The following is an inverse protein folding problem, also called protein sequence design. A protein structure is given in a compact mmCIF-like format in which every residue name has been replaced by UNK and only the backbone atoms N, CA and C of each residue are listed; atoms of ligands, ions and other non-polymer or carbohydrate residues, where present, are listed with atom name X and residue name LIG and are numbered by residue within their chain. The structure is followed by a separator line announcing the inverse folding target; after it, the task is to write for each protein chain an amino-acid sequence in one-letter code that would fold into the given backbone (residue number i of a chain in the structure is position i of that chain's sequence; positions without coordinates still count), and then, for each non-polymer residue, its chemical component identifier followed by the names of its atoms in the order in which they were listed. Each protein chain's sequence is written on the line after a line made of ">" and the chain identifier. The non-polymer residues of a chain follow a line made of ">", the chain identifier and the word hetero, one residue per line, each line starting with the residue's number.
data_IF_526506310367
#
_entry.id   IF_526506310367
#
_cell.length_a   1.000
_cell.length_b   1.000
_cell.length_c   1.000
_cell.angle_alpha   90.00
_cell.angle_beta   90.00
_cell.angle_gamma   90.00
#
_symmetry.space_group_name_H-M   'P 1'
#
loop_
_entity.id
_entity.type
_entity.pdbx_description
1 polymer ?
#
# COMPACT_ATOMS: atom_id res chain seq x y z
N UNK A 1 -6.60 -16.56 1.30
CA UNK A 1 -7.38 -16.98 0.21
C UNK A 1 -7.80 -16.05 -1.06
N UNK A 2 -7.93 -14.80 -0.29
CA UNK A 2 -8.70 -13.20 -0.71
C UNK A 2 -7.40 -12.74 -1.07
N UNK A 3 -6.29 -12.63 -0.52
CA UNK A 3 -5.03 -12.09 -0.93
C UNK A 3 -4.37 -12.48 -2.02
N UNK A 4 -4.61 -14.18 -2.26
CA UNK A 4 -3.54 -14.83 -3.22
C UNK A 4 -5.14 -14.71 -4.85
N UNK A 5 -5.92 -14.56 -4.83
CA UNK A 5 -6.65 -14.50 -5.79
C UNK A 5 -6.59 -12.97 -6.69
N UNK A 6 -5.94 -12.08 -5.66
CA UNK A 6 -6.44 -10.16 -5.85
C UNK A 6 -4.87 -10.08 -7.31
N UNK A 7 -3.67 -10.64 -6.19
CA UNK A 7 -2.43 -10.69 -7.20
C UNK A 7 -1.99 -10.15 -7.87
N UNK A 8 -3.06 -11.38 -9.30
CA UNK A 8 -2.61 -11.54 -10.50
C UNK A 8 -3.40 -9.60 -11.43
N UNK A 9 -4.10 -9.58 -10.45
CA UNK A 9 -4.45 -8.24 -10.75
C UNK A 9 -3.67 -7.19 -10.49
N UNK A 10 -3.44 -7.03 -9.17
CA UNK A 10 -2.65 -5.86 -8.72
C UNK A 10 -1.37 -5.59 -9.32
N UNK A 11 -0.39 -7.21 -10.13
CA UNK A 11 0.44 -6.87 -10.56
C UNK A 11 0.13 -6.10 -12.09
N UNK A 12 -1.23 -6.72 -12.82
CA UNK A 12 -1.34 -6.04 -13.53
C UNK A 12 -1.31 -4.16 -13.81
N UNK A 13 -2.04 -4.04 -12.87
CA UNK A 13 -2.50 -2.98 -12.45
C UNK A 13 -1.29 -1.62 -12.02
N UNK A 14 -0.02 -2.29 -11.13
CA UNK A 14 0.96 -1.43 -10.79
C UNK A 14 1.82 -1.29 -12.14
N UNK A 15 1.93 -2.35 -13.21
CA UNK A 15 2.58 -1.86 -14.11
C UNK A 15 2.15 -0.75 -15.17
N UNK A 16 0.42 -1.12 -15.33
CA UNK A 16 0.12 0.26 -16.06
C UNK A 16 -0.16 1.24 -15.86
N UNK A 17 -0.10 1.54 -14.21
CA UNK A 17 -0.09 2.60 -13.65
C UNK A 17 0.86 3.58 -14.08
N UNK A 18 2.03 4.07 -13.90
CA UNK A 18 2.69 5.08 -14.47
C UNK A 18 2.33 5.25 -16.03
N UNK A 19 2.57 4.47 -16.59
CA UNK A 19 2.42 4.72 -18.10
C UNK A 19 0.91 5.60 -18.04
N UNK A 20 -0.37 5.38 -16.89
CA UNK A 20 -1.60 6.01 -17.20
C UNK A 20 -1.38 7.08 -16.48
N UNK A 21 -0.90 7.39 -15.48
CA UNK A 21 -0.06 8.68 -15.10
C UNK A 21 0.15 9.68 -15.66
N UNK A 22 1.59 8.86 -16.05
CA UNK A 22 2.28 9.70 -17.38
C UNK A 22 1.36 10.49 -18.81
N UNK A 23 0.42 9.17 -19.36
CA UNK A 23 0.12 9.18 -20.57
C UNK A 23 -1.01 10.31 -20.70
N UNK A 24 -1.55 10.37 -18.76
CA UNK A 24 -3.36 10.68 -18.87
C UNK A 24 -2.77 12.23 -18.70
N UNK A 25 -1.41 12.98 -18.16
CA UNK A 25 -0.73 14.04 -17.72
C UNK A 25 -0.20 14.72 -19.22
N UNK A 26 0.47 13.96 -20.02
CA UNK A 26 1.43 14.46 -20.93
C UNK A 26 0.05 14.45 -22.68
N UNK A 27 -0.77 14.06 -22.56
CA UNK A 27 -1.92 13.50 -23.90
C UNK A 27 -2.94 14.37 -23.51
N UNK A 28 -3.32 14.45 -22.14
CA UNK A 28 -5.06 14.81 -21.65
C UNK A 28 -5.88 13.91 -21.91
N UNK A 29 -5.35 12.84 -22.13
CA UNK A 29 -6.73 11.65 -22.88
C UNK A 29 -7.75 10.98 -21.79
N UNK A 30 -8.66 11.72 -21.73
CA UNK A 30 -10.29 11.24 -20.54
C UNK A 30 -9.41 9.80 -20.55
N UNK A 31 -9.81 8.95 -21.61
CA UNK A 31 -9.74 7.56 -21.18
C UNK A 31 -8.62 6.90 -20.38
N UNK A 32 -7.46 7.54 -20.22
CA UNK A 32 -6.46 7.26 -19.69
C UNK A 32 -6.12 7.48 -17.99
N UNK A 33 -7.25 8.71 -17.34
CA UNK A 33 -7.45 9.55 -16.77
C UNK A 33 -8.64 7.72 -15.73
N UNK A 34 -9.73 7.56 -16.36
CA UNK A 34 -10.57 6.70 -15.72
C UNK A 34 -9.91 5.22 -15.53
N UNK A 35 -9.16 4.99 -16.45
CA UNK A 35 -8.03 3.67 -16.27
C UNK A 35 -7.21 3.58 -15.17
N UNK A 36 -7.08 4.96 -14.83
CA UNK A 36 -5.79 5.27 -13.91
C UNK A 36 -6.77 5.05 -12.57
N UNK A 37 -8.05 5.43 -12.56
CA UNK A 37 -9.09 5.27 -11.48
C UNK A 37 -9.14 3.72 -11.25
N UNK A 38 -9.62 3.07 -12.24
CA UNK A 38 -9.98 1.76 -11.89
C UNK A 38 -8.17 0.93 -11.28
N UNK A 39 -7.00 1.33 -11.86
CA UNK A 39 -6.09 0.98 -11.29
C UNK A 39 -6.23 1.16 -9.73
N UNK A 40 -5.65 2.45 -9.52
CA UNK A 40 -5.98 2.93 -7.74
C UNK A 40 -6.88 1.89 -7.14
N UNK A 41 -8.21 2.21 -7.53
CA UNK A 41 -8.92 1.45 -6.90
C UNK A 41 -8.94 -0.14 -6.48
N UNK A 42 -8.25 -0.79 -7.45
CA UNK A 42 -7.75 -2.66 -7.51
C UNK A 42 -6.64 -2.21 -6.21
N UNK A 43 -5.52 -1.54 -6.71
CA UNK A 43 -4.77 -1.31 -5.50
C UNK A 43 -4.84 -1.37 -4.15
N UNK A 44 -5.97 0.15 -3.89
CA UNK A 44 -6.60 0.00 -2.46
C UNK A 44 -7.31 -0.87 -1.81
N UNK A 45 -8.09 -1.63 -2.33
CA UNK A 45 -8.60 -3.33 -2.65
C UNK A 45 -7.73 -3.72 -1.92
N UNK A 46 -6.73 -4.87 -2.53
CA UNK A 46 -5.88 -4.97 -2.16
C UNK A 46 -4.86 -4.81 -0.47
N UNK A 47 -4.67 -3.75 -0.99
CA UNK A 47 -3.91 -2.77 0.63
C UNK A 47 -4.77 -2.92 1.95
N UNK A 48 -6.15 -2.85 1.91
CA UNK A 48 -7.37 -2.87 2.58
C UNK A 48 -6.90 -4.34 3.22
N UNK A 49 -7.33 -5.40 2.43
CA UNK A 49 -7.40 -6.84 2.54
C UNK A 49 -5.83 -7.30 3.38
N UNK A 50 -4.28 -6.75 2.70
CA UNK A 50 -3.13 -6.79 3.22
C UNK A 50 -2.76 -6.01 4.42
N UNK A 51 -2.78 -5.22 4.54
CA UNK A 51 -3.17 -4.23 5.88
C UNK A 51 -3.02 -5.03 7.05
N UNK A 52 -4.06 -5.48 7.57
CA UNK A 52 -4.00 -6.31 8.91
C UNK A 52 -3.24 -7.29 8.82
N UNK A 53 -1.98 -8.11 7.79
CA UNK A 53 -1.00 -9.38 7.93
C UNK A 53 0.27 -8.61 8.10
N UNK A 54 0.32 -7.28 7.40
CA UNK A 54 1.59 -6.28 7.83
C UNK A 54 1.81 -5.98 9.69
N UNK A 55 0.26 -5.65 10.34
CA UNK A 55 0.19 -5.75 11.42
C UNK A 55 0.22 -6.60 12.57
N UNK A 56 -0.14 -7.80 11.80
CA UNK A 56 0.07 -8.98 12.43
C UNK A 56 1.50 -9.77 12.24
N UNK A 57 1.96 -9.36 11.41
CA UNK A 57 3.55 -9.90 10.75
C UNK A 57 4.24 -8.82 11.76
N UNK A 58 4.28 -7.77 12.25
CA UNK A 58 5.19 -6.47 13.15
C UNK A 58 4.83 -7.14 14.65
N UNK A 59 4.01 -7.78 14.91
CA UNK A 59 3.24 -8.47 16.39
C UNK A 59 4.38 -10.02 16.64
N UNK A 60 4.15 -10.76 15.69
CA UNK A 60 5.05 -11.96 15.42
C UNK A 60 6.17 -11.44 15.67
N UNK A 61 7.04 -10.86 14.69
CA UNK A 61 8.44 -10.25 14.80
C UNK A 61 8.77 -9.81 16.20
N UNK A 62 8.02 -9.21 16.95
CA UNK A 62 8.53 -8.82 18.03
C UNK A 62 8.40 -9.73 19.21
N UNK A 63 7.64 -10.63 19.16
CA UNK A 63 7.51 -11.77 20.21
C UNK A 63 8.45 -13.22 19.90
N UNK A 64 9.23 -13.10 18.45
CA UNK A 64 10.27 -13.95 18.06
C UNK A 64 11.39 -13.67 18.51
N UNK A 65 11.79 -11.73 18.41
CA UNK A 65 12.49 -11.26 18.73
C UNK A 65 13.07 -11.88 20.35
N UNK A 66 12.32 -11.91 21.08
CA UNK A 66 12.10 -11.91 22.56
C UNK A 66 12.52 -13.02 22.71
N UNK A 67 11.47 -13.93 22.18
CA UNK A 67 11.93 -15.49 22.20
C UNK A 67 13.53 -16.18 21.73
N UNK A 68 13.76 -15.91 20.91
CA UNK A 68 15.26 -16.05 20.26
C UNK A 68 16.66 -15.38 21.14
N UNK A 69 16.47 -14.50 22.01
CA UNK A 69 16.72 -13.66 23.23
C UNK A 69 18.57 -13.25 22.45
N UNK A 70 17.80 -12.66 21.61
CA UNK A 70 18.64 -11.72 20.33
C UNK A 70 18.55 -10.40 21.01
N UNK A 71 17.34 -9.99 21.71
CA UNK A 71 17.37 -8.54 21.94
C UNK A 71 17.28 -8.53 23.43
N UNK A 72 18.37 -7.75 24.37
CA UNK A 72 18.37 -7.30 25.13
C UNK A 72 17.51 -6.20 26.08
N UNK A 73 16.89 -6.73 27.24
CA UNK A 73 15.70 -5.66 27.77
C UNK A 73 16.03 -4.37 28.28
N UNK A 74 15.53 -3.57 28.39
CA UNK A 74 15.46 -2.16 28.23
C UNK A 74 15.36 -1.70 26.93
N UNK A 75 16.34 -0.82 26.41
CA UNK A 75 16.48 0.26 24.87
C UNK A 75 16.62 -0.38 24.12
N UNK A 76 17.17 -2.13 23.89
CA UNK A 76 17.24 -2.19 22.42
C UNK A 76 15.24 -2.72 22.14
N UNK A 77 14.78 -3.49 23.32
CA UNK A 77 13.23 -3.76 23.16
C UNK A 77 12.89 -2.73 22.29
N UNK A 78 12.59 -1.50 23.27
CA UNK A 78 12.04 -0.25 22.60
C UNK A 78 12.24 0.28 21.16
N UNK A 79 14.02 -0.19 21.14
CA UNK A 79 13.98 0.10 19.72
C UNK A 79 13.76 -0.52 18.14
N UNK A 80 13.70 -1.86 19.02
CA UNK A 80 13.19 -2.71 18.14
C UNK A 80 11.44 -2.82 17.81
N UNK A 81 10.35 -2.48 18.68
CA UNK A 81 9.26 -1.84 19.06
C UNK A 81 9.12 -1.27 18.01
N UNK A 82 9.41 0.12 18.11
CA UNK A 82 9.31 1.52 17.67
C UNK A 82 9.55 1.21 15.93
N UNK A 83 10.36 0.29 15.40
CA UNK A 83 11.25 0.04 14.21
C UNK A 83 10.00 -1.01 13.57
N UNK A 84 9.73 -2.16 14.49
CA UNK A 84 8.68 -3.42 13.72
C UNK A 84 6.89 -2.29 13.73
N UNK A 85 6.62 -1.49 14.28
CA UNK A 85 5.45 -0.23 14.43
C UNK A 85 6.15 0.85 13.22
N UNK A 86 6.74 1.06 13.14
CA UNK A 86 7.20 1.74 12.01
C UNK A 86 7.39 1.37 10.57
N UNK A 87 7.85 0.42 10.51
CA UNK A 87 7.36 -0.87 9.66
C UNK A 87 6.41 -0.99 8.88
N UNK A 88 5.36 -1.40 9.89
CA UNK A 88 3.52 -1.67 9.51
C UNK A 88 2.96 -0.23 9.46
N UNK A 89 3.50 1.06 10.01
CA UNK A 89 2.91 2.43 8.99
C UNK A 89 3.39 2.44 7.83
N UNK A 90 4.11 2.27 7.36
CA UNK A 90 4.82 2.28 5.95
C UNK A 90 3.92 2.09 5.10
N UNK A 91 3.07 0.88 5.03
CA UNK A 91 1.82 0.75 4.53
C UNK A 91 0.57 1.03 4.54
N UNK A 92 0.56 1.81 5.67
CA UNK A 92 -0.75 2.62 6.16
C UNK A 92 -0.75 3.73 5.29
N UNK A 93 0.64 4.39 5.12
CA UNK A 93 1.49 5.59 4.20
C UNK A 93 0.82 5.22 2.80
N UNK A 94 1.62 3.67 2.47
CA UNK A 94 1.26 3.63 1.23
C UNK A 94 0.08 3.69 0.70
N UNK A 95 -0.96 3.45 1.21
CA UNK A 95 -2.63 3.51 1.63
C UNK A 95 -3.31 4.44 0.88
N UNK A 96 -2.71 5.53 2.36
CA UNK A 96 -3.42 7.07 2.46
C UNK A 96 -2.90 7.59 1.03
N UNK A 97 -1.96 7.65 0.86
CA UNK A 97 -0.83 8.04 -0.76
C UNK A 97 -1.89 7.59 -1.39
N UNK A 98 -1.98 6.31 -1.93
CA UNK A 98 -2.91 5.85 -3.37
C UNK A 98 -4.59 5.98 -2.98
N UNK A 99 -4.84 6.54 -1.55
CA UNK A 99 -6.30 7.18 -1.72
C UNK A 99 -6.19 8.68 -2.05
N UNK A 100 -5.06 9.44 -1.83
CA UNK A 100 -4.79 10.60 -2.03
C UNK A 100 -5.04 10.99 -3.72
N UNK A 101 -4.70 9.71 -4.24
CA UNK A 101 -4.06 9.81 -5.61
C UNK A 101 -5.73 9.61 -6.53
N UNK A 102 -6.03 8.76 -6.09
CA UNK A 102 -7.29 8.50 -6.11
C UNK A 102 -8.28 9.41 -6.08
N UNK A 103 -8.76 10.13 -5.32
CA UNK A 103 -9.54 10.88 -5.03
C UNK A 103 -9.15 12.63 -5.86
N UNK A 104 -7.30 12.73 -6.27
CA UNK A 104 -7.48 13.52 -6.98
C UNK A 104 -7.79 13.31 -8.17
N UNK A 105 -7.56 12.09 -8.52
CA UNK A 105 -7.89 11.66 -10.60
C UNK A 105 -9.45 11.58 -10.22
N UNK A 106 -10.39 11.13 -9.36
CA UNK A 106 -11.57 11.72 -9.76
C UNK A 106 -11.99 13.01 -9.66
N UNK A 107 -11.56 13.78 -9.33
CA UNK A 107 -11.69 15.41 -9.05
C UNK A 107 -11.09 16.01 -9.72
N UNK A 108 -10.19 15.30 -11.08
CA UNK A 108 -9.96 16.26 -12.23
C UNK A 108 -11.03 15.17 -13.41
N UNK A 109 -11.10 14.32 -12.71
CA UNK A 109 -12.29 13.93 -14.32
C UNK A 109 -13.28 14.08 -13.65
N UNK A 110 -13.99 14.79 -12.41
CA UNK A 110 -15.44 15.47 -12.85
C UNK A 110 -15.33 16.84 -13.28
N UNK A 111 -14.11 17.44 -12.94
CA UNK A 111 -14.08 18.63 -13.71
C UNK A 111 -14.07 18.99 -15.22
N UNK A 112 -14.18 17.84 -15.62
CA UNK A 112 -13.66 18.02 -17.07
C UNK A 112 -15.12 17.25 -18.09
#
# INVERSE_FOLDING_TARGET
>A
KARMAIVPVTMVASQMLPFVILGGLFFHITGLITLGIYCYAILLVFQIITLPVEFDASRRAKIILQQMGIVRPGEEVMGVNKVLNAAALTYVAAFIAALGNLLWLMSIRDRR
#
